data_IF_974326633154
#
_entry.id   IF_974326633154
#
_cell.length_a   1.000
_cell.length_b   1.000
_cell.length_c   1.000
_cell.angle_alpha   90.00
_cell.angle_beta   90.00
_cell.angle_gamma   90.00
#
_symmetry.space_group_name_H-M   'P 1'
#
loop_
_entity.id
_entity.type
_entity.pdbx_description
1 polymer ?
#
# COMPACT_ATOMS: atom_id res chain seq x y z
N UNK A 1 -37.30 -21.05 -5.04
CA UNK A 1 -36.32 -20.12 -5.70
C UNK A 1 -35.28 -19.76 -4.32
N UNK A 2 -34.23 -20.64 -4.75
CA UNK A 2 -33.13 -19.76 -3.74
C UNK A 2 -32.39 -18.54 -3.82
N UNK A 3 -32.39 -17.53 -3.20
CA UNK A 3 -31.30 -16.76 -3.09
C UNK A 3 -30.59 -17.04 -2.83
N UNK A 4 -29.40 -17.22 -3.57
CA UNK A 4 -27.93 -17.76 -3.32
C UNK A 4 -27.94 -16.12 -3.02
N UNK A 5 -27.06 -15.83 -1.82
CA UNK A 5 -26.69 -14.24 -1.34
C UNK A 5 -25.51 -14.56 -2.44
N UNK A 6 -25.42 -12.96 -2.56
CA UNK A 6 -24.20 -13.54 -3.51
C UNK A 6 -22.44 -13.27 -2.55
N UNK A 7 -21.65 -14.34 -3.12
CA UNK A 7 -20.62 -14.57 -2.06
C UNK A 7 -19.64 -13.64 -2.28
N UNK A 8 -19.86 -13.50 -0.64
CA UNK A 8 -18.93 -12.00 -0.34
C UNK A 8 -17.58 -11.77 -0.73
N UNK A 9 -16.90 -11.30 -1.42
CA UNK A 9 -15.38 -11.41 -1.57
C UNK A 9 -14.37 -11.63 -0.76
N UNK A 10 -14.28 -13.13 -0.79
CA UNK A 10 -13.38 -12.82 0.33
C UNK A 10 -11.60 -13.03 0.28
N UNK A 11 -11.37 -11.67 0.91
CA UNK A 11 -9.77 -11.46 0.53
C UNK A 11 -9.07 -12.90 1.53
N UNK A 12 -8.53 -13.37 0.97
CA UNK A 12 -7.88 -15.12 0.95
C UNK A 12 -6.39 -14.77 2.10
N UNK A 13 -5.82 -13.36 1.09
CA UNK A 13 -4.38 -13.42 1.81
C UNK A 13 -3.31 -12.34 1.51
N UNK A 14 -2.94 -11.83 2.45
CA UNK A 14 -2.01 -10.26 1.89
C UNK A 14 -0.75 -11.01 1.99
N UNK A 15 -0.02 -10.16 0.92
CA UNK A 15 1.74 -10.50 1.09
C UNK A 15 2.61 -9.63 1.10
N UNK A 16 3.62 -9.13 1.71
CA UNK A 16 4.46 -8.21 1.70
C UNK A 16 5.01 -8.28 0.54
N UNK A 17 5.15 -6.92 -0.34
CA UNK A 17 6.08 -6.81 -1.44
C UNK A 17 7.52 -5.71 -1.21
N UNK A 18 8.77 -5.76 -1.50
CA UNK A 18 9.14 -5.00 -1.27
C UNK A 18 9.70 -3.74 -2.32
N UNK A 19 10.43 -3.02 -2.57
CA UNK A 19 10.44 -2.20 -3.49
C UNK A 19 11.99 -1.51 -2.48
N UNK A 20 13.18 -1.71 -3.21
CA UNK A 20 14.12 -1.06 -3.12
C UNK A 20 15.45 -0.57 -3.99
N UNK A 21 15.67 0.81 -4.01
CA UNK A 21 16.43 1.72 -4.76
C UNK A 21 17.23 2.39 -4.10
N UNK A 22 18.38 2.45 -3.90
CA UNK A 22 19.32 3.08 -3.18
C UNK A 22 21.02 3.66 -3.90
N UNK A 23 21.45 5.00 -4.40
CA UNK A 23 21.64 5.23 -4.86
C UNK A 23 23.47 5.38 -4.12
N UNK A 24 24.98 5.68 -4.51
CA UNK A 24 25.98 5.38 -3.87
C UNK A 24 25.94 6.80 -2.77
N UNK A 25 25.31 7.38 -3.33
CA UNK A 25 25.00 8.89 -2.03
C UNK A 25 23.91 8.69 -0.81
N UNK A 26 23.37 7.07 -0.82
CA UNK A 26 22.44 6.78 0.32
C UNK A 26 21.23 7.13 -0.01
N UNK A 27 20.87 8.20 -1.07
CA UNK A 27 19.15 8.82 -1.27
C UNK A 27 18.83 7.65 -2.04
N UNK A 28 17.19 7.76 -1.83
CA UNK A 28 16.90 6.28 -2.72
C UNK A 28 15.58 6.15 -1.83
N UNK A 29 14.61 4.95 -2.07
CA UNK A 29 13.65 4.24 -1.41
C UNK A 29 13.64 3.20 -0.95
N UNK A 30 13.45 2.85 0.63
CA UNK A 30 12.82 1.44 1.15
C UNK A 30 11.37 1.03 1.32
N UNK A 31 10.82 0.55 0.56
CA UNK A 31 9.24 0.88 0.46
C UNK A 31 8.68 -0.88 0.58
N UNK A 32 8.08 -1.09 1.86
CA UNK A 32 7.26 -2.21 1.62
C UNK A 32 5.84 -1.90 1.96
N UNK A 33 5.13 -2.73 0.91
CA UNK A 33 3.64 -2.70 0.86
C UNK A 33 2.63 -3.53 0.56
N UNK A 34 1.59 -3.86 0.89
CA UNK A 34 0.77 -4.91 0.63
C UNK A 34 0.63 -5.12 -0.88
N UNK A 35 0.42 -6.53 -1.01
CA UNK A 35 -0.63 -7.14 -2.36
C UNK A 35 -1.59 -7.64 -1.98
N UNK A 36 -2.82 -7.13 -2.35
CA UNK A 36 -3.83 -8.66 -1.84
C UNK A 36 -4.22 -9.25 -3.16
N UNK A 37 -4.83 -10.17 -2.62
CA UNK A 37 -4.79 -11.77 -3.18
C UNK A 37 -6.56 -12.48 -2.61
N UNK A 38 -7.22 -12.71 -3.60
CA UNK A 38 -8.54 -12.97 -3.64
C UNK A 38 -9.01 -13.60 -5.06
N UNK A 39 -9.27 -14.80 -4.20
CA UNK A 39 -9.75 -16.27 -5.47
C UNK A 39 -11.22 -15.89 -6.06
N UNK A 40 -12.10 -15.33 -5.00
CA UNK A 40 -13.26 -15.16 -5.30
C UNK A 40 -13.11 -14.03 -6.58
N UNK A 41 -12.43 -13.02 -6.44
CA UNK A 41 -12.67 -11.91 -7.24
C UNK A 41 -11.88 -11.47 -7.57
N UNK A 42 -10.47 -12.05 -8.39
CA UNK A 42 -9.50 -11.61 -8.97
C UNK A 42 -9.17 -9.83 -9.22
N UNK A 43 -10.40 -9.69 -10.11
CA UNK A 43 -10.45 -8.22 -10.86
C UNK A 43 -10.74 -7.00 -9.67
N UNK A 44 -11.23 -7.09 -8.53
CA UNK A 44 -11.29 -6.11 -7.45
C UNK A 44 -9.64 -6.35 -7.24
N UNK A 45 -9.41 -7.52 -6.50
CA UNK A 45 -7.78 -7.33 -5.75
C UNK A 45 -6.98 -6.73 -6.99
N UNK A 46 -6.81 -7.23 -8.27
CA UNK A 46 -6.04 -6.34 -9.29
C UNK A 46 -6.25 -4.67 -9.28
N UNK A 47 -7.72 -4.31 -9.18
CA UNK A 47 -7.75 -2.50 -9.11
C UNK A 47 -7.07 -2.16 -7.73
N UNK A 48 -7.47 -3.00 -6.51
CA UNK A 48 -6.76 -2.24 -5.20
C UNK A 48 -4.83 -2.39 -5.09
N UNK A 49 -4.74 -3.41 -6.05
CA UNK A 49 -2.99 -3.13 -5.83
C UNK A 49 -2.45 -2.19 -7.16
N UNK A 50 -3.10 -2.19 -8.21
CA UNK A 50 -2.90 -1.30 -8.85
C UNK A 50 -2.61 -0.17 -8.34
N UNK A 51 -4.25 0.56 -7.92
CA UNK A 51 -4.39 1.49 -6.88
C UNK A 51 -2.75 2.08 -5.59
N UNK A 52 -2.77 0.47 -4.91
CA UNK A 52 -1.89 1.11 -4.21
C UNK A 52 -0.40 1.34 -4.75
N UNK A 53 -0.41 0.48 -6.24
CA UNK A 53 0.66 0.47 -7.05
C UNK A 53 1.39 2.21 -7.53
N UNK A 54 0.16 2.76 -7.85
CA UNK A 54 0.00 4.13 -8.14
C UNK A 54 0.71 5.32 -6.97
N UNK A 55 0.27 4.74 -5.58
CA UNK A 55 0.13 5.72 -4.53
C UNK A 55 1.84 5.41 -4.12
N UNK A 56 2.29 4.24 -4.43
CA UNK A 56 3.58 3.85 -4.09
C UNK A 56 4.31 4.62 -5.14
N UNK A 57 4.04 4.37 -6.46
CA UNK A 57 5.08 5.03 -7.25
C UNK A 57 5.43 6.65 -7.06
N UNK A 58 4.08 7.14 -6.71
CA UNK A 58 3.77 8.71 -6.57
C UNK A 58 5.29 8.88 -5.32
N UNK A 59 5.37 8.19 -4.34
CA UNK A 59 6.13 8.12 -2.94
C UNK A 59 7.80 8.29 -3.71
N UNK A 60 7.93 7.17 -4.81
CA UNK A 60 9.43 7.20 -5.09
C UNK A 60 9.68 8.46 -6.13
N UNK A 61 8.76 8.83 -7.10
CA UNK A 61 9.59 10.28 -7.97
C UNK A 61 9.72 11.29 -6.88
N UNK A 62 9.11 11.46 -5.69
CA UNK A 62 9.75 13.01 -5.34
C UNK A 62 11.22 13.23 -4.41
N UNK A 63 11.63 12.23 -3.87
CA UNK A 63 13.20 12.77 -3.78
C UNK A 63 14.40 12.00 -3.76
N UNK A 64 14.31 11.17 -5.18
CA UNK A 64 15.71 10.42 -5.29
C UNK A 64 16.95 11.06 -5.24
N UNK A 65 17.10 12.59 -5.01
CA UNK A 65 18.78 13.02 -4.60
C UNK A 65 18.63 13.57 -3.46
N UNK A 66 17.95 13.97 -2.11
CA UNK A 66 18.23 14.65 -1.70
C UNK A 66 17.64 14.15 -0.28
N UNK A 67 16.78 12.68 0.13
CA UNK A 67 16.15 12.08 0.88
C UNK A 67 15.90 10.61 0.94
N UNK A 68 16.70 9.98 1.61
CA UNK A 68 15.95 8.45 1.83
C UNK A 68 14.88 8.20 2.73
N UNK A 69 13.88 7.30 1.78
CA UNK A 69 12.64 7.24 1.82
C UNK A 69 12.51 5.79 2.82
N UNK A 70 11.55 5.46 3.96
CA UNK A 70 11.76 4.26 4.35
C UNK A 70 9.90 4.15 4.18
N UNK A 71 9.35 3.28 3.86
CA UNK A 71 7.65 2.82 4.09
C UNK A 71 7.50 1.73 4.28
N UNK A 72 6.82 1.76 5.52
CA UNK A 72 6.20 0.27 6.08
C UNK A 72 4.69 0.86 6.03
N UNK A 73 3.88 -0.03 6.27
CA UNK A 73 2.45 -0.27 5.92
C UNK A 73 1.86 -1.32 7.22
N UNK A 74 0.70 -0.74 7.47
CA UNK A 74 -0.08 -1.79 8.67
C UNK A 74 -1.18 -1.97 7.88
N UNK A 75 -2.15 -3.24 8.23
CA UNK A 75 -3.53 -3.27 7.37
C UNK A 75 -4.50 -3.39 8.78
N UNK A 76 -5.20 -2.37 8.86
CA UNK A 76 -6.02 -2.25 10.05
C UNK A 76 -7.38 -2.70 10.60
N UNK A 77 -8.42 -2.68 9.09
CA UNK A 77 -9.10 -3.42 8.53
C UNK A 77 -9.24 -4.12 7.48
N UNK A 78 -9.65 -5.36 7.59
CA UNK A 78 -10.50 -6.41 6.69
C UNK A 78 -11.55 -7.04 7.14
N UNK A 79 -13.03 -5.71 7.12
CA UNK A 79 -13.90 -6.34 7.56
C UNK A 79 -15.39 -5.85 6.62
N UNK A 80 -16.19 -6.31 6.89
CA UNK A 80 -17.56 -4.84 6.46
C UNK A 80 -17.64 -4.81 5.03
N UNK A 81 -16.50 -5.45 4.12
CA UNK A 81 -16.49 -5.17 2.70
C UNK A 81 -15.28 -3.78 2.23
N UNK A 82 -14.69 -3.61 3.75
CA UNK A 82 -13.61 -2.70 3.25
C UNK A 82 -11.88 -3.39 3.73
N UNK A 83 -11.42 -2.66 3.14
CA UNK A 83 -9.90 -2.75 3.44
C UNK A 83 -8.84 -1.49 3.28
N UNK A 84 -8.76 -1.50 4.67
CA UNK A 84 -8.01 -0.45 5.14
C UNK A 84 -6.51 -0.60 5.68
N UNK A 85 -5.55 0.70 4.94
CA UNK A 85 -3.94 0.57 4.84
C UNK A 85 -4.01 1.77 5.47
N UNK A 86 -2.46 1.87 6.35
CA UNK A 86 -2.07 3.10 7.13
C UNK A 86 -0.55 2.99 6.71
N UNK A 87 -0.11 3.47 5.92
CA UNK A 87 1.04 4.01 5.49
C UNK A 87 1.97 4.88 6.27
N UNK A 88 3.06 4.19 7.02
CA UNK A 88 3.78 4.96 7.68
C UNK A 88 5.17 5.04 6.90
N UNK A 89 5.50 6.79 6.38
CA UNK A 89 6.18 7.12 5.80
C UNK A 89 7.82 7.87 6.19
N UNK A 90 8.87 7.73 6.41
CA UNK A 90 9.65 8.03 7.18
C UNK A 90 10.72 8.66 6.48
N UNK A 91 11.08 9.77 6.46
CA UNK A 91 11.68 10.93 5.43
C UNK A 91 13.41 11.00 6.29
N UNK A 92 14.43 10.77 5.63
CA UNK A 92 15.59 11.36 6.19
C UNK A 92 16.12 11.93 5.01
N UNK A 93 16.93 13.41 5.89
CA UNK A 93 17.58 14.36 4.75
C UNK A 93 19.11 14.14 5.48
N UNK A 94 20.14 13.49 4.61
CA UNK A 94 21.46 13.09 4.83
C UNK A 94 21.99 14.75 5.53
N UNK A 95 22.41 14.14 6.94
CA UNK A 95 23.16 15.61 7.81
C UNK A 95 21.86 15.83 8.49
N UNK A 96 21.13 15.63 8.86
CA UNK A 96 19.85 15.64 9.72
C UNK A 96 19.54 14.97 10.58
N UNK A 97 19.59 14.90 11.80
CA UNK A 97 19.35 13.59 13.31
C UNK A 97 17.91 13.83 13.25
N UNK A 98 16.55 14.51 12.37
CA UNK A 98 15.54 14.56 12.20
C UNK A 98 14.65 14.19 11.24
N UNK A 99 14.06 12.68 11.50
CA UNK A 99 13.14 12.06 10.20
C UNK A 99 11.91 12.37 10.56
N UNK A 100 11.37 12.98 10.06
CA UNK A 100 9.90 13.29 9.19
C UNK A 100 9.18 12.11 9.22
N UNK A 101 7.90 11.82 9.85
CA UNK A 101 7.75 10.56 9.52
C UNK A 101 5.95 11.08 9.56
N UNK A 102 5.12 10.63 8.17
CA UNK A 102 4.14 10.73 7.99
C UNK A 102 2.99 9.48 8.06
N UNK A 103 1.87 9.85 8.17
CA UNK A 103 1.11 8.98 8.50
C UNK A 103 -0.33 8.98 7.33
N UNK A 104 -0.36 7.88 6.10
CA UNK A 104 -1.14 7.67 5.30
C UNK A 104 -2.05 7.00 5.24
N UNK A 105 -3.37 7.13 5.38
CA UNK A 105 -4.16 5.67 5.71
C UNK A 105 -4.66 6.01 3.54
N UNK A 106 -5.07 4.46 3.63
CA UNK A 106 -5.77 4.50 2.37
C UNK A 106 -7.39 3.78 2.31
N UNK A 107 -8.39 3.68 2.03
CA UNK A 107 -9.13 2.53 2.42
C UNK A 107 -9.75 2.20 0.98
N UNK A 108 -10.38 0.74 0.73
CA UNK A 108 -11.08 0.43 -0.45
C UNK A 108 -11.73 -0.86 -0.09
N UNK A 109 -12.66 -0.37 -1.04
CA UNK A 109 -13.84 -1.28 -1.26
C UNK A 109 -13.56 -2.60 -1.69
N UNK A 110 -13.97 -3.62 -0.76
CA UNK A 110 -13.83 -5.09 -1.53
C UNK A 110 -14.77 -5.29 -2.49
N UNK A 111 -15.38 -4.77 -2.81
CA UNK A 111 -17.02 -4.87 -3.37
C UNK A 111 -16.61 -4.44 -5.19
N UNK A 112 -16.07 -2.55 -4.95
CA UNK A 112 -15.71 -1.94 -6.63
C UNK A 112 -14.44 -2.26 -6.39
N UNK A 113 -13.55 -2.25 -5.74
CA UNK A 113 -11.97 -1.72 -5.80
C UNK A 113 -11.82 -0.55 -5.63
N UNK A 114 -12.72 0.67 -5.92
CA UNK A 114 -11.98 1.89 -5.47
C UNK A 114 -11.58 2.33 -4.32
N UNK A 115 -11.04 3.26 -4.32
CA UNK A 115 -10.77 4.13 -2.95
C UNK A 115 -11.36 4.97 -2.38
N UNK A 116 -11.42 4.94 -1.03
CA UNK A 116 -12.23 5.97 -0.48
C UNK A 116 -10.86 7.29 0.18
#
# INVERSE_FOLDING_TARGET
>A
MLHLKPEEPIAKSIQPQTEKSINDNGYGYDITYPILIMEGNPTIAEKINASIKEFIDELKVDDYTKHRKHVMYEVKSWSDGLYHIEFYISSTRQGEDDSETDVVSKSYSLETGESN
#
